data_IF_963885728706
#
_entry.id   IF_963885728706
#
_cell.length_a   1.000
_cell.length_b   1.000
_cell.length_c   1.000
_cell.angle_alpha   90.00
_cell.angle_beta   90.00
_cell.angle_gamma   90.00
#
_symmetry.space_group_name_H-M   'P 1'
#
loop_
_entity.id
_entity.type
_entity.pdbx_description
1 polymer ?
#
# COMPACT_ATOMS: atom_id res chain seq x y z
N UNK A 1 11.26 17.04 1.76
CA UNK A 1 11.71 15.47 1.28
C UNK A 1 10.64 14.73 1.07
N UNK A 2 9.08 14.63 0.08
CA UNK A 2 8.09 13.93 0.02
C UNK A 2 8.58 12.47 -0.16
N UNK A 3 8.39 11.85 1.18
CA UNK A 3 8.25 10.26 1.26
C UNK A 3 7.56 9.66 0.18
N UNK A 4 7.80 8.93 -1.04
CA UNK A 4 6.99 8.48 -2.24
C UNK A 4 6.48 7.76 -1.69
N UNK A 5 4.77 7.59 -1.47
CA UNK A 5 3.87 6.54 -0.87
C UNK A 5 4.18 4.87 -1.89
N UNK A 6 4.93 5.35 -2.75
CA UNK A 6 5.12 3.81 -3.30
C UNK A 6 5.97 3.13 -2.50
N UNK A 7 7.22 3.90 -2.14
CA UNK A 7 8.48 3.59 -1.42
C UNK A 7 7.86 3.04 -0.13
N UNK A 8 6.65 4.00 0.69
CA UNK A 8 6.01 2.92 1.65
C UNK A 8 5.39 1.81 1.77
N UNK A 9 4.56 1.79 0.59
CA UNK A 9 4.04 0.19 0.68
C UNK A 9 5.04 -0.67 -0.03
N UNK A 10 6.04 -0.61 -0.46
CA UNK A 10 7.30 -1.84 -0.52
C UNK A 10 7.57 -1.75 0.42
N UNK A 11 8.58 -0.99 1.57
CA UNK A 11 8.58 -1.15 2.64
C UNK A 11 7.96 -2.10 3.48
N UNK A 12 6.71 -1.58 3.91
CA UNK A 12 5.61 -2.31 4.12
C UNK A 12 5.21 -3.63 3.79
N UNK A 13 5.47 -3.66 2.37
CA UNK A 13 5.51 -5.80 2.11
C UNK A 13 6.68 -5.94 2.41
N UNK A 14 8.23 -5.52 2.30
CA UNK A 14 9.63 -6.26 2.83
C UNK A 14 9.25 -6.52 4.44
N UNK A 15 8.98 -5.34 5.56
CA UNK A 15 8.67 -5.67 6.66
C UNK A 15 7.62 -7.19 6.85
N UNK A 16 6.82 -6.94 6.24
CA UNK A 16 5.93 -8.42 6.49
C UNK A 16 6.47 -9.47 5.68
N UNK A 17 6.99 -9.37 5.02
CA UNK A 17 7.88 -10.42 3.83
C UNK A 17 6.81 -10.65 3.11
N UNK A 18 6.00 -9.80 2.61
CA UNK A 18 4.70 -10.28 1.65
C UNK A 18 4.80 -9.79 0.69
N UNK A 19 4.12 -10.58 -0.71
CA UNK A 19 4.11 -10.12 -1.69
C UNK A 19 2.93 -9.50 -2.33
N UNK A 20 3.08 -8.73 -3.39
CA UNK A 20 1.51 -7.78 -3.78
C UNK A 20 0.88 -8.41 -4.35
N UNK A 21 0.49 -10.19 -4.55
CA UNK A 21 -0.87 -10.83 -4.52
C UNK A 21 -1.00 -11.07 -3.26
N UNK A 22 -0.12 -11.25 -2.40
CA UNK A 22 -0.66 -11.77 -0.87
C UNK A 22 -1.38 -10.08 -0.29
N UNK A 23 -0.97 -8.75 -0.54
CA UNK A 23 -1.43 -7.86 0.20
C UNK A 23 -3.02 -7.68 -0.61
N UNK A 24 -3.05 -8.07 -1.82
CA UNK A 24 -4.43 -7.86 -2.74
C UNK A 24 -5.42 -8.80 -2.18
N UNK A 25 -4.50 -10.06 -1.81
CA UNK A 25 -5.91 -10.91 -1.41
C UNK A 25 -6.49 -10.60 0.01
N UNK A 26 -5.45 -9.86 1.09
CA UNK A 26 -6.28 -9.51 2.20
C UNK A 26 -6.47 -7.88 2.19
N UNK A 27 -7.13 -7.26 0.95
CA UNK A 27 -7.83 -6.32 0.69
C UNK A 27 -8.91 -7.13 0.60
N UNK A 28 -8.97 -8.13 -0.15
CA UNK A 28 -10.51 -8.70 -0.97
C UNK A 28 -10.80 -9.46 0.77
N UNK A 29 -9.86 -9.77 1.69
CA UNK A 29 -10.81 -10.18 2.38
C UNK A 29 -11.29 -9.07 3.36
N UNK A 30 -10.50 -8.03 3.55
CA UNK A 30 -11.01 -7.00 4.62
C UNK A 30 -12.11 -6.17 4.03
N UNK A 31 -12.92 -6.51 2.92
CA UNK A 31 -14.10 -5.99 1.84
C UNK A 31 -13.67 -5.18 1.06
N UNK A 32 -12.42 -5.36 0.35
CA UNK A 32 -12.06 -4.36 -0.54
C UNK A 32 -11.93 -5.40 -1.47
N UNK A 33 -12.50 -4.84 -3.24
CA UNK A 33 -12.02 -5.45 -4.22
C UNK A 33 -10.65 -4.78 -4.77
N UNK A 34 -9.54 -5.01 -4.57
CA UNK A 34 -8.24 -4.54 -5.12
C UNK A 34 -7.67 -5.57 -5.78
N UNK A 35 -7.80 -5.48 -7.15
CA UNK A 35 -6.68 -5.98 -8.13
C UNK A 35 -5.01 -6.51 -7.60
N UNK A 36 -4.57 -7.22 -7.85
CA UNK A 36 -2.80 -7.20 -7.77
C UNK A 36 -2.41 -5.85 -8.93
N UNK A 37 -2.71 -6.61 -10.25
CA UNK A 37 -2.25 -5.80 -11.67
C UNK A 37 -2.20 -4.34 -10.92
N UNK A 38 -3.24 -3.51 -10.05
CA UNK A 38 -3.70 -1.98 -9.96
C UNK A 38 -2.79 -1.81 -9.17
N UNK A 39 -2.29 -2.93 -8.11
CA UNK A 39 -1.40 -2.25 -6.85
C UNK A 39 0.22 -2.63 -7.82
N UNK A 40 0.38 -3.30 -8.91
CA UNK A 40 2.11 -3.54 -9.57
C UNK A 40 1.59 -2.34 -10.66
N UNK A 41 0.83 -2.13 -11.18
CA UNK A 41 1.16 -0.86 -12.23
C UNK A 41 1.00 0.63 -10.98
N UNK A 42 0.94 0.30 -10.14
CA UNK A 42 0.52 2.28 -9.03
C UNK A 42 2.31 1.74 -8.55
N UNK A 43 2.50 0.60 -7.92
CA UNK A 43 4.30 0.45 -8.09
C UNK A 43 5.13 1.17 -8.94
N UNK A 44 4.86 0.86 -9.57
CA UNK A 44 5.73 1.07 -11.03
C UNK A 44 5.64 2.26 -11.37
N UNK A 45 4.51 3.50 -11.35
CA UNK A 45 4.29 4.29 -11.62
C UNK A 45 3.66 4.36 -13.02
N UNK A 46 3.20 3.26 -13.50
CA UNK A 46 2.04 3.45 -14.37
C UNK A 46 0.46 3.66 -14.38
N UNK A 47 0.00 3.93 -13.42
CA UNK A 47 -1.51 4.16 -12.77
C UNK A 47 -1.56 4.61 -11.25
N UNK A 48 -2.36 5.97 -11.47
CA UNK A 48 -2.84 6.32 -10.10
C UNK A 48 -4.24 5.47 -9.28
N UNK A 49 -3.93 5.43 -7.96
CA UNK A 49 -4.74 4.82 -7.11
C UNK A 49 -5.80 5.47 -6.56
N UNK A 50 -7.36 5.49 -6.50
CA UNK A 50 -7.81 6.38 -5.42
C UNK A 50 -7.07 6.20 -3.92
N UNK A 51 -7.39 7.78 -3.46
CA UNK A 51 -7.24 7.81 -1.78
C UNK A 51 -8.08 6.26 -1.01
N UNK A 52 -9.46 6.46 -1.35
CA UNK A 52 -9.69 4.97 -0.51
C UNK A 52 -8.60 3.68 -0.74
N UNK A 53 -8.14 3.36 -1.82
CA UNK A 53 -7.40 1.79 -2.17
C UNK A 53 -6.99 2.27 -1.94
N UNK A 54 -5.99 3.65 -1.67
CA UNK A 54 -4.73 3.75 -0.75
C UNK A 54 -4.68 3.15 0.73
N UNK A 55 -5.62 3.92 1.23
CA UNK A 55 -6.15 4.01 2.54
C UNK A 55 -6.27 2.60 3.11
N UNK A 56 -6.84 2.07 2.51
CA UNK A 56 -7.02 0.30 2.45
C UNK A 56 -5.47 -0.37 1.95
N UNK A 57 -4.65 -0.13 1.18
CA UNK A 57 -3.63 -1.32 0.89
C UNK A 57 -2.26 -0.64 2.39
N UNK A 58 -2.81 0.84 3.05
CA UNK A 58 -1.49 1.03 3.95
C UNK A 58 -2.66 0.65 5.63
N UNK A 59 -3.80 0.55 5.62
CA UNK A 59 -4.23 0.54 6.48
C UNK A 59 -3.95 -1.60 6.98
N UNK A 60 -4.19 -2.39 5.68
CA UNK A 60 -3.63 -3.51 5.51
C UNK A 60 -2.36 -3.75 5.98
N UNK A 61 -1.66 -2.97 5.54
CA UNK A 61 -0.01 -3.48 5.61
C UNK A 61 -0.17 -2.26 7.22
N UNK A 62 -0.83 -2.22 8.03
CA UNK A 62 -0.50 -1.64 9.53
C UNK A 62 -0.52 -0.27 9.59
N UNK A 63 0.19 0.43 8.39
CA UNK A 63 0.78 1.51 8.33
C UNK A 63 -0.49 2.50 8.63
N UNK A 64 -0.52 3.05 9.93
CA UNK A 64 -1.41 4.91 9.68
C UNK A 64 -0.75 5.88 9.25
N UNK A 65 -0.96 6.81 8.51
CA UNK A 65 -0.26 8.46 8.22
C UNK A 65 0.23 9.03 9.25
N UNK A 66 0.01 9.07 10.47
CA UNK A 66 0.61 8.83 11.31
C UNK A 66 1.90 8.38 11.97
N UNK A 67 2.44 7.82 11.21
CA UNK A 67 3.62 7.38 11.70
C UNK A 67 4.99 7.98 11.25
N UNK A 68 4.45 9.07 11.18
CA UNK A 68 5.18 9.90 9.90
C UNK A 68 5.35 11.42 10.05
N UNK A 69 4.74 11.69 11.21
CA UNK A 69 4.82 12.81 12.07
C UNK A 69 5.96 13.32 13.22
N UNK A 70 6.92 12.27 13.42
CA UNK A 70 8.01 12.25 14.40
C UNK A 70 9.44 12.21 13.44
N UNK A 71 9.90 12.88 12.48
CA UNK A 71 11.20 12.64 12.30
C UNK A 71 11.54 14.22 11.58
N UNK A 72 11.66 15.14 12.43
CA UNK A 72 12.39 16.35 12.54
C UNK A 72 13.43 16.43 13.14
#
# INVERSE_FOLDING_TARGET
MATDLRQIIRDGLAAREWTVPRLARECIRAGHDVCHDTIYRYLAGRTQIGADTLEVILGVLGITMSDHREQS
#
